data_IF_522515711976
#
_entry.id   IF_522515711976
#
_cell.length_a   1.000
_cell.length_b   1.000
_cell.length_c   1.000
_cell.angle_alpha   90.00
_cell.angle_beta   90.00
_cell.angle_gamma   90.00
#
_symmetry.space_group_name_H-M   'P 1'
#
loop_
_entity.id
_entity.type
_entity.pdbx_description
1 polymer ?
#
# COMPACT_ATOMS: atom_id res chain seq x y z
N UNK A 1 -2.15 10.82 -39.49
CA UNK A 1 -1.83 11.17 -38.10
C UNK A 1 -2.42 10.78 -36.67
N UNK A 2 -2.10 9.49 -36.21
CA UNK A 2 -2.25 8.58 -35.17
C UNK A 2 -2.64 8.97 -34.04
N UNK A 3 -3.48 9.64 -33.54
CA UNK A 3 -3.23 10.22 -32.24
C UNK A 3 -3.03 9.74 -30.90
N UNK A 4 -1.98 9.80 -30.02
CA UNK A 4 -1.26 9.33 -28.64
C UNK A 4 -2.18 9.89 -27.81
N UNK A 5 -3.23 9.20 -27.88
CA UNK A 5 -4.09 9.30 -26.74
C UNK A 5 -3.68 8.90 -25.36
N UNK A 6 -3.34 8.78 -24.50
CA UNK A 6 -3.71 7.88 -23.38
C UNK A 6 -5.42 7.66 -22.77
N UNK A 7 -5.33 6.25 -22.41
CA UNK A 7 -6.80 5.99 -21.52
C UNK A 7 -6.57 7.24 -19.98
N UNK A 8 -7.43 7.57 -20.02
CA UNK A 8 -8.10 8.86 -19.25
C UNK A 8 -9.05 8.35 -18.47
N UNK A 9 -8.69 7.78 -17.26
CA UNK A 9 -9.66 7.95 -16.31
C UNK A 9 -11.05 8.74 -15.54
N UNK A 10 -12.02 8.29 -15.31
CA UNK A 10 -12.52 9.94 -14.39
C UNK A 10 -11.90 10.52 -13.52
N UNK A 11 -11.98 11.79 -13.42
CA UNK A 11 -10.87 12.61 -12.70
C UNK A 11 -9.61 13.02 -12.98
N UNK A 12 -8.80 11.70 -14.04
CA UNK A 12 -7.57 12.17 -14.36
C UNK A 12 -7.51 12.84 -15.32
N UNK A 13 -6.17 13.86 -15.45
CA UNK A 13 -5.70 14.99 -16.16
C UNK A 13 -4.54 15.02 -16.73
N UNK A 14 -4.54 15.32 -18.02
CA UNK A 14 -2.89 15.09 -18.39
C UNK A 14 -2.50 16.30 -17.94
N UNK A 15 -1.59 16.80 -17.74
CA UNK A 15 -0.77 17.51 -16.68
C UNK A 15 0.40 18.27 -17.81
N UNK A 16 1.55 17.40 -18.41
CA UNK A 16 2.49 17.61 -19.40
C UNK A 16 2.56 16.48 -19.96
N UNK A 17 3.23 17.00 -21.24
CA UNK A 17 3.88 16.03 -22.21
C UNK A 17 4.92 16.27 -22.69
N UNK A 18 5.41 14.77 -23.12
CA UNK A 18 6.84 15.13 -23.95
C UNK A 18 6.98 14.56 -25.11
N UNK A 19 7.11 15.14 -26.25
CA UNK A 19 7.03 14.22 -27.99
C UNK A 19 8.41 13.63 -28.13
N UNK A 20 8.47 12.89 -29.16
CA UNK A 20 9.93 12.17 -29.45
C UNK A 20 10.75 11.77 -28.48
N UNK A 21 9.92 11.08 -27.43
CA UNK A 21 10.71 10.40 -26.18
C UNK A 21 11.21 8.97 -26.62
N UNK A 22 12.27 8.71 -26.57
CA UNK A 22 13.44 7.53 -26.64
C UNK A 22 13.21 6.64 -24.79
N UNK A 23 12.60 5.37 -25.12
CA UNK A 23 12.55 4.64 -23.80
C UNK A 23 13.57 3.66 -24.03
N UNK A 24 14.39 3.35 -23.07
CA UNK A 24 15.43 2.21 -23.18
C UNK A 24 15.48 1.24 -22.45
N UNK A 25 15.50 0.15 -23.09
CA UNK A 25 15.33 -1.29 -22.25
C UNK A 25 16.47 -1.18 -21.23
N UNK A 26 16.46 -1.76 -20.36
CA UNK A 26 17.15 -1.62 -18.96
C UNK A 26 18.36 -2.20 -19.32
N UNK A 27 18.05 -3.30 -20.07
CA UNK A 27 19.26 -4.27 -20.67
C UNK A 27 20.04 -3.90 -21.75
N UNK A 28 19.58 -3.04 -22.29
CA UNK A 28 20.20 -2.62 -24.16
C UNK A 28 21.88 -1.46 -23.97
N UNK A 29 21.95 -0.99 -22.54
CA UNK A 29 22.98 0.09 -22.69
C UNK A 29 22.71 1.17 -23.52
N UNK A 30 21.68 1.55 -23.22
CA UNK A 30 21.18 3.25 -23.99
C UNK A 30 21.30 2.63 -25.73
N UNK A 31 21.49 1.46 -26.13
CA UNK A 31 21.97 1.41 -27.43
C UNK A 31 20.55 1.34 -28.89
N UNK A 32 19.61 0.41 -27.74
CA UNK A 32 18.15 0.65 -28.55
C UNK A 32 17.13 0.96 -27.50
N UNK A 33 16.53 2.09 -28.22
CA UNK A 33 15.19 2.92 -27.68
C UNK A 33 14.38 2.73 -28.36
N UNK A 34 12.98 2.41 -27.67
CA UNK A 34 11.19 2.73 -28.12
C UNK A 34 11.19 4.44 -28.05
N UNK A 35 10.67 4.91 -29.64
CA UNK A 35 10.81 6.19 -29.61
C UNK A 35 8.88 6.03 -29.53
N UNK A 36 8.25 7.59 -28.45
CA UNK A 36 7.39 7.37 -28.34
C UNK A 36 6.93 8.42 -27.74
N UNK A 37 5.84 8.50 -26.75
CA UNK A 37 5.51 10.14 -26.26
C UNK A 37 5.12 9.63 -24.91
N UNK A 38 5.65 10.77 -23.80
CA UNK A 38 6.15 10.76 -22.53
C UNK A 38 4.75 11.33 -22.20
N UNK A 39 3.79 10.99 -20.81
CA UNK A 39 2.61 12.20 -20.73
C UNK A 39 2.45 11.68 -19.38
N UNK A 40 2.49 12.71 -18.11
CA UNK A 40 2.01 12.85 -17.16
C UNK A 40 0.95 13.31 -16.61
N UNK A 41 0.18 12.65 -15.93
CA UNK A 41 -1.25 13.05 -15.22
C UNK A 41 -1.01 13.52 -14.19
N UNK A 42 -1.91 13.80 -13.15
CA UNK A 42 -2.44 13.49 -11.91
C UNK A 42 -2.07 12.18 -10.86
N UNK A 43 -1.98 11.06 -11.97
CA UNK A 43 -2.95 9.93 -11.55
C UNK A 43 -1.06 8.98 -11.90
N UNK A 44 -0.59 8.97 -13.30
CA UNK A 44 0.43 7.90 -13.68
C UNK A 44 1.32 9.30 -14.42
N UNK A 45 2.40 8.48 -14.80
CA UNK A 45 3.28 8.39 -16.26
C UNK A 45 3.01 7.28 -16.86
N UNK A 46 2.72 7.97 -18.21
CA UNK A 46 2.23 7.10 -19.32
C UNK A 46 3.10 7.00 -20.75
N UNK A 47 3.91 5.78 -21.21
CA UNK A 47 4.64 6.09 -22.00
C UNK A 47 3.71 5.27 -23.50
N UNK A 48 3.75 5.64 -24.53
CA UNK A 48 3.01 5.63 -25.42
C UNK A 48 3.81 5.37 -26.93
N UNK A 49 3.86 4.32 -27.60
CA UNK A 49 4.96 3.71 -28.84
C UNK A 49 3.89 3.42 -29.39
N UNK A 50 4.50 3.44 -30.91
CA UNK A 50 3.84 2.59 -32.17
C UNK A 50 3.51 1.10 -31.90
N UNK A 51 5.26 0.33 -31.27
CA UNK A 51 5.05 -0.85 -30.90
C UNK A 51 4.46 -1.49 -29.77
N UNK A 52 3.26 -1.16 -29.43
CA UNK A 52 2.56 -1.48 -28.23
C UNK A 52 1.62 -2.19 -29.11
N UNK A 53 2.17 -3.68 -29.70
CA UNK A 53 0.99 -4.34 -29.59
C UNK A 53 0.20 -5.01 -28.20
N UNK A 54 -0.80 -4.91 -28.27
CA UNK A 54 -2.26 -5.15 -27.53
C UNK A 54 -1.49 -6.67 -27.19
N UNK A 55 -0.84 -6.82 -26.17
CA UNK A 55 -0.52 -8.47 -25.36
C UNK A 55 -2.06 -8.91 -25.53
N UNK A 56 -2.12 -10.19 -25.96
CA UNK A 56 -3.44 -11.05 -25.86
C UNK A 56 -3.49 -11.69 -24.44
N UNK A 57 -5.24 -11.10 -24.64
CA UNK A 57 -5.30 -11.50 -23.09
C UNK A 57 -5.27 -13.09 -22.05
N UNK A 58 -4.43 -13.30 -22.45
CA UNK A 58 -3.90 -14.66 -21.94
C UNK A 58 -3.12 -14.44 -20.60
N UNK A 59 -2.75 -13.27 -20.28
CA UNK A 59 -2.40 -13.04 -18.64
C UNK A 59 -2.98 -12.79 -17.78
N UNK A 60 -3.85 -14.42 -16.87
CA UNK A 60 -4.67 -14.17 -15.81
C UNK A 60 -4.90 -13.10 -14.55
N UNK A 61 -3.79 -11.91 -14.48
CA UNK A 61 -3.64 -10.67 -13.71
C UNK A 61 -3.45 -9.69 -15.11
N UNK A 62 -4.29 -8.55 -15.40
CA UNK A 62 -3.68 -7.82 -15.72
C UNK A 62 -4.38 -6.06 -14.64
N UNK A 63 -3.17 -5.44 -15.01
CA UNK A 63 -4.17 -3.85 -14.00
C UNK A 63 -4.73 -2.90 -14.66
N UNK A 64 -6.03 -3.15 -14.23
CA UNK A 64 -7.18 -2.26 -14.89
C UNK A 64 -7.40 -1.09 -15.12
N UNK A 65 -6.04 -0.07 -14.65
CA UNK A 65 -5.52 1.38 -14.57
C UNK A 65 -4.58 1.37 -15.28
N UNK A 66 -3.33 0.59 -15.56
CA UNK A 66 -2.08 0.50 -15.70
C UNK A 66 -1.88 -0.15 -16.68
N UNK A 67 -1.49 0.69 -17.79
CA UNK A 67 -0.99 0.39 -19.35
C UNK A 67 0.40 -0.76 -18.89
N UNK A 68 1.52 -1.40 -20.15
CA UNK A 68 2.70 -1.92 -20.09
C UNK A 68 3.86 -1.07 -19.58
N UNK A 69 3.40 0.22 -20.07
CA UNK A 69 4.61 1.33 -19.71
C UNK A 69 3.95 2.34 -18.72
N UNK A 70 2.66 1.66 -18.34
CA UNK A 70 2.23 3.08 -17.34
C UNK A 70 2.94 2.68 -15.79
N UNK A 71 2.89 3.88 -15.03
CA UNK A 71 3.78 3.43 -13.82
C UNK A 71 2.92 4.91 -12.86
N UNK A 72 1.56 4.35 -12.19
CA UNK A 72 1.39 5.25 -11.05
C UNK A 72 2.31 6.02 -10.44
N UNK A 73 1.98 7.25 -10.18
CA UNK A 73 2.82 8.03 -9.63
C UNK A 73 3.48 8.12 -7.93
N UNK A 74 2.08 7.29 -6.93
CA UNK A 74 2.51 6.81 -6.14
C UNK A 74 4.01 5.72 -6.28
N UNK A 75 3.82 5.15 -6.96
CA UNK A 75 4.65 4.11 -7.06
C UNK A 75 5.99 4.58 -7.58
N UNK A 76 6.43 6.01 -7.51
CA UNK A 76 7.62 6.34 -7.91
C UNK A 76 8.51 6.62 -6.97
N UNK A 77 9.75 6.06 -7.12
CA UNK A 77 10.56 6.22 -5.67
C UNK A 77 11.70 7.39 -5.61
N UNK A 78 12.22 7.23 -6.75
CA UNK A 78 12.93 8.23 -7.29
C UNK A 78 13.09 8.60 -8.54
N UNK A 79 13.64 9.63 -9.15
CA UNK A 79 14.07 10.23 -10.33
C UNK A 79 15.12 10.99 -10.35
N UNK A 80 15.99 10.38 -11.42
CA UNK A 80 17.54 10.63 -11.81
C UNK A 80 17.51 11.48 -12.84
N UNK A 81 17.69 12.41 -12.70
CA UNK A 81 18.30 13.52 -14.34
C UNK A 81 20.03 12.55 -15.04
N UNK A 82 19.92 12.43 -16.07
CA UNK A 82 21.00 11.80 -16.68
C UNK A 82 21.74 13.12 -17.44
N UNK A 83 22.87 12.80 -16.93
CA UNK A 83 23.86 13.98 -17.27
C UNK A 83 25.72 12.89 -17.76
N UNK A 84 25.20 13.02 -19.09
CA UNK A 84 26.27 11.95 -19.73
C UNK A 84 25.92 10.12 -19.02
N UNK A 85 27.15 10.09 -18.57
CA UNK A 85 27.08 8.72 -17.97
C UNK A 85 26.61 8.50 -16.29
N UNK A 86 26.88 9.75 -16.09
CA UNK A 86 26.32 10.04 -14.17
C UNK A 86 24.40 10.57 -14.44
N UNK A 87 24.29 10.03 -12.81
CA UNK A 87 22.99 9.78 -12.61
C UNK A 87 23.17 10.81 -11.75
N UNK A 88 21.81 11.72 -11.71
CA UNK A 88 21.89 13.11 -10.37
C UNK A 88 20.14 12.63 -10.00
N UNK A 89 20.11 12.72 -8.57
CA UNK A 89 18.85 12.76 -8.24
C UNK A 89 18.57 13.82 -8.28
N UNK A 90 17.20 14.15 -8.16
CA UNK A 90 16.30 15.22 -8.34
C UNK A 90 15.33 15.50 -6.79
N UNK A 91 15.56 16.30 -6.52
CA UNK A 91 14.35 16.72 -5.09
C UNK A 91 13.01 17.41 -5.95
N UNK A 92 12.17 16.65 -4.76
CA UNK A 92 10.37 17.83 -5.33
C UNK A 92 10.87 19.08 -5.18
N UNK A 93 10.66 20.10 -6.26
CA UNK A 93 11.01 21.34 -6.78
C UNK A 93 11.18 21.72 -8.24
N UNK A 94 11.34 22.34 -8.27
CA UNK A 94 11.30 23.25 -9.80
C UNK A 94 12.81 22.75 -10.46
N UNK A 95 13.01 22.04 -11.51
CA UNK A 95 14.42 21.92 -12.12
C UNK A 95 14.98 22.81 -12.41
N UNK A 96 16.16 23.16 -12.51
CA UNK A 96 16.97 23.96 -12.69
C UNK A 96 17.70 23.71 -14.30
N UNK A 97 18.26 24.55 -15.51
CA UNK A 97 18.92 23.80 -16.66
C UNK A 97 17.89 23.19 -17.53
N UNK A 98 18.61 22.57 -18.85
CA UNK A 98 18.04 21.51 -19.42
C UNK A 98 17.95 19.99 -18.94
N UNK A 99 16.76 19.49 -19.58
CA UNK A 99 17.11 17.76 -18.82
C UNK A 99 16.87 17.32 -20.38
N UNK A 100 18.08 16.34 -20.36
CA UNK A 100 18.35 15.81 -21.82
C UNK A 100 17.44 13.74 -21.65
N UNK A 101 17.62 13.59 -20.17
CA UNK A 101 16.83 12.46 -19.66
C UNK A 101 16.84 11.95 -18.21
N UNK A 102 15.49 11.51 -18.20
CA UNK A 102 15.40 10.86 -16.77
C UNK A 102 15.77 9.38 -16.82
N UNK A 103 16.18 8.88 -15.44
CA UNK A 103 16.27 7.47 -15.02
C UNK A 103 15.04 7.31 -13.97
N UNK A 104 14.13 6.33 -13.75
CA UNK A 104 13.08 6.69 -12.84
C UNK A 104 12.70 5.56 -12.22
N UNK A 105 13.33 5.24 -11.01
CA UNK A 105 13.00 4.19 -10.15
C UNK A 105 11.79 4.17 -9.57
N UNK A 106 11.07 2.54 -9.51
CA UNK A 106 9.75 2.72 -8.89
C UNK A 106 9.76 1.47 -7.63
N UNK A 107 9.08 1.54 -6.51
CA UNK A 107 8.59 0.91 -5.54
C UNK A 107 8.76 -0.98 -5.52
N UNK A 108 8.18 -0.69 -6.73
CA UNK A 108 8.16 -2.62 -7.27
C UNK A 108 9.60 -2.74 -7.97
N UNK A 109 10.56 -1.83 -7.85
CA UNK A 109 12.04 -2.16 -8.40
C UNK A 109 12.17 -1.95 -10.04
N UNK A 110 10.79 -1.53 -10.77
CA UNK A 110 10.53 -1.52 -12.21
C UNK A 110 11.34 -0.22 -12.46
N UNK A 111 12.81 0.01 -13.45
CA UNK A 111 13.38 0.98 -13.81
C UNK A 111 12.86 1.45 -15.18
N UNK A 112 12.57 2.95 -15.55
CA UNK A 112 12.36 2.97 -16.56
C UNK A 112 13.38 4.02 -16.65
N UNK A 113 13.99 4.15 -18.21
CA UNK A 113 15.36 5.05 -18.59
C UNK A 113 14.46 5.78 -19.70
N UNK A 114 14.66 7.20 -20.00
CA UNK A 114 14.21 7.85 -21.09
C UNK A 114 15.26 9.00 -21.23
N UNK A 115 15.18 9.41 -22.72
CA UNK A 115 15.77 10.45 -23.56
C UNK A 115 14.91 11.73 -24.10
N UNK A 116 15.21 12.50 -23.95
CA UNK A 116 14.87 13.61 -24.55
C UNK A 116 15.67 14.44 -25.35
N UNK A 117 16.65 13.55 -26.15
CA UNK A 117 17.24 14.18 -27.14
C UNK A 117 16.95 14.66 -28.43
N UNK A 118 15.48 13.72 -28.76
CA UNK A 118 15.00 14.17 -30.08
C UNK A 118 13.62 15.12 -29.85
N UNK A 119 13.27 15.32 -28.37
CA UNK A 119 12.28 16.22 -28.42
C UNK A 119 11.92 17.63 -27.83
N UNK A 120 11.08 18.07 -28.20
CA UNK A 120 11.33 19.83 -28.46
C UNK A 120 11.79 20.63 -27.28
N UNK A 121 12.17 21.44 -27.34
CA UNK A 121 12.85 22.59 -26.94
C UNK A 121 11.99 22.50 -25.18
N UNK A 122 12.48 22.41 -24.13
CA UNK A 122 12.00 22.35 -22.81
C UNK A 122 10.90 21.63 -22.43
N UNK A 123 10.29 20.49 -23.02
CA UNK A 123 9.35 19.44 -23.25
C UNK A 123 9.64 18.88 -21.99
N UNK A 124 11.09 17.75 -21.98
CA UNK A 124 12.25 17.46 -20.52
C UNK A 124 11.79 18.21 -19.71
N UNK A 125 12.02 19.08 -19.42
CA UNK A 125 12.03 20.32 -18.09
C UNK A 125 10.74 20.61 -17.43
N UNK A 126 9.49 20.95 -18.56
CA UNK A 126 7.94 20.51 -17.89
C UNK A 126 7.58 19.43 -17.68
N UNK A 127 7.43 18.62 -18.23
CA UNK A 127 7.33 17.44 -18.05
C UNK A 127 8.17 16.71 -16.57
N UNK A 128 9.42 16.83 -16.23
CA UNK A 128 10.14 16.69 -15.27
C UNK A 128 9.39 17.35 -14.06
N UNK A 129 9.07 18.55 -14.25
CA UNK A 129 8.60 19.65 -12.97
C UNK A 129 7.16 19.21 -12.69
N UNK A 130 6.42 18.71 -13.77
CA UNK A 130 5.28 17.73 -13.37
C UNK A 130 5.09 16.50 -12.53
N UNK A 131 6.23 15.51 -12.99
CA UNK A 131 6.65 14.43 -12.53
C UNK A 131 6.84 14.88 -11.14
N UNK A 132 7.62 15.40 -11.00
CA UNK A 132 8.01 15.74 -9.52
C UNK A 132 6.73 16.22 -8.75
N UNK A 133 6.01 17.43 -9.24
CA UNK A 133 5.01 17.65 -8.61
C UNK A 133 4.02 16.70 -7.97
N UNK A 134 3.70 15.96 -9.09
CA UNK A 134 2.52 15.01 -8.42
C UNK A 134 2.86 13.53 -8.53
N UNK A 135 4.58 12.95 -8.44
CA UNK A 135 4.84 12.11 -8.19
C UNK A 135 5.24 12.03 -6.09
N UNK A 136 5.76 13.21 -5.40
CA UNK A 136 5.67 13.63 -4.78
C UNK A 136 4.74 14.60 -3.67
N UNK A 137 3.39 14.75 -3.34
CA UNK A 137 2.41 15.48 -2.78
C UNK A 137 3.18 15.87 -1.84
N UNK A 138 2.93 16.88 -1.41
CA UNK A 138 3.50 17.87 0.13
C UNK A 138 1.93 17.54 1.01
N UNK A 139 0.99 16.70 0.86
CA UNK A 139 -0.19 17.30 1.34
C UNK A 139 -1.25 16.00 1.11
N UNK A 140 -1.78 14.71 2.17
CA UNK A 140 -2.47 13.88 1.48
C UNK A 140 -3.74 14.23 0.90
N UNK A 141 -4.04 15.41 0.63
CA UNK A 141 -5.39 15.83 -0.08
C UNK A 141 -5.02 16.00 -1.80
N UNK A 142 -3.79 15.89 -1.92
CA UNK A 142 -3.37 16.21 -3.11
C UNK A 142 -2.85 14.62 -4.16
N UNK A 143 -3.25 13.46 -3.49
CA UNK A 143 -3.20 12.36 -3.73
C UNK A 143 -4.54 12.00 -4.57
N UNK A 144 -4.58 11.37 -6.15
CA UNK A 144 -4.90 11.47 -6.83
C UNK A 144 -6.43 10.52 -6.37
N UNK A 145 -6.50 9.79 -5.10
CA UNK A 145 -7.26 8.68 -4.44
C UNK A 145 -8.20 10.53 -3.99
N UNK A 146 -8.61 11.33 -4.01
CA UNK A 146 -9.51 12.68 -3.91
C UNK A 146 -10.17 12.88 -5.11
N UNK A 147 -9.42 12.91 -5.97
CA UNK A 147 -9.87 13.39 -7.37
C UNK A 147 -10.56 12.03 -8.28
N UNK A 148 -10.34 10.77 -8.11
CA UNK A 148 -10.85 9.58 -8.81
C UNK A 148 -12.40 9.67 -8.47
N UNK A 149 -13.04 9.37 -9.81
CA UNK A 149 -14.57 9.60 -10.02
C UNK A 149 -15.27 8.17 -10.30
N UNK A 150 -14.43 7.52 -10.82
CA UNK A 150 -14.96 5.98 -11.44
C UNK A 150 -16.11 5.63 -10.44
N UNK A 151 -17.10 5.41 -10.67
CA UNK A 151 -18.37 4.68 -10.10
C UNK A 151 -17.14 3.38 -9.14
N UNK A 152 -17.74 3.16 -8.21
CA UNK A 152 -17.15 2.27 -7.43
C UNK A 152 -17.78 0.85 -8.30
N UNK A 153 -17.15 0.28 -8.79
CA UNK A 153 -17.02 -1.28 -9.71
C UNK A 153 -18.18 -2.20 -8.87
N UNK A 154 -19.13 -2.68 -9.43
CA UNK A 154 -20.13 -3.73 -8.69
C UNK A 154 -19.29 -4.97 -8.40
N UNK A 155 -18.55 -4.98 -7.42
CA UNK A 155 -17.93 -6.35 -7.47
C UNK A 155 -18.87 -7.17 -7.39
N UNK A 156 -19.04 -8.55 -7.84
CA UNK A 156 -20.04 -9.02 -8.22
C UNK A 156 -19.51 -10.28 -6.67
N UNK A 157 -18.64 -9.92 -6.31
CA UNK A 157 -18.16 -10.41 -4.39
C UNK A 157 -18.80 -9.21 -3.65
N UNK A 158 -19.61 -8.85 -2.76
CA UNK A 158 -19.40 -8.28 -1.79
C UNK A 158 -18.13 -8.01 -0.86
N UNK A 159 -17.05 -6.89 -0.68
CA UNK A 159 -16.43 -7.10 0.22
C UNK A 159 -17.06 -6.67 1.75
N UNK A 160 -16.79 -7.53 2.62
CA UNK A 160 -16.89 -6.99 3.74
C UNK A 160 -15.76 -6.58 4.24
N UNK A 161 -16.61 -4.92 5.16
CA UNK A 161 -15.25 -4.05 5.00
C UNK A 161 -14.82 -4.27 7.17
N UNK A 162 -15.75 -5.25 7.40
CA UNK A 162 -15.91 -4.73 8.88
C UNK A 162 -15.89 -4.06 9.82
N UNK A 163 -16.66 -3.22 9.38
CA UNK A 163 -17.02 -1.66 10.02
C UNK A 163 -18.00 -2.05 10.66
N UNK A 164 -18.95 -2.86 10.66
CA UNK A 164 -20.57 -2.62 11.52
C UNK A 164 -20.47 -4.20 12.26
N UNK A 165 -21.67 -4.36 13.15
CA UNK A 165 -21.87 -4.98 14.01
C UNK A 165 -22.30 -6.71 12.80
N UNK A 166 -22.85 -6.34 12.35
CA UNK A 166 -23.41 -7.40 11.30
C UNK A 166 -22.21 -8.10 10.61
N UNK A 167 -21.11 -7.58 9.99
CA UNK A 167 -19.98 -7.76 9.59
C UNK A 167 -19.54 -8.95 10.88
N UNK A 168 -18.94 -8.58 11.53
CA UNK A 168 -18.42 -9.31 12.72
C UNK A 168 -19.47 -10.89 12.83
N UNK A 169 -21.00 -10.19 12.90
CA UNK A 169 -21.89 -11.41 13.67
C UNK A 169 -21.44 -12.37 12.38
N UNK A 170 -21.98 -12.14 11.63
CA UNK A 170 -22.11 -12.79 10.33
C UNK A 170 -20.76 -14.08 10.21
N UNK A 171 -19.55 -13.37 10.60
CA UNK A 171 -18.22 -14.06 10.77
C UNK A 171 -17.89 -14.78 11.85
N UNK A 172 -18.33 -14.45 12.83
CA UNK A 172 -19.14 -15.47 14.03
C UNK A 172 -19.87 -16.46 13.93
N UNK A 173 -20.55 -16.54 13.55
CA UNK A 173 -21.92 -17.24 12.32
C UNK A 173 -21.27 -18.18 11.46
N UNK A 174 -19.83 -17.68 10.88
CA UNK A 174 -19.58 -18.43 9.30
C UNK A 174 -18.43 -19.52 10.03
N UNK A 175 -17.82 -18.93 10.73
CA UNK A 175 -17.16 -19.73 11.63
C UNK A 175 -17.11 -20.47 12.97
N UNK A 176 -18.75 -20.74 13.01
CA UNK A 176 -19.02 -21.75 13.94
C UNK A 176 -18.51 -21.41 15.48
N UNK A 177 -17.81 -20.32 15.86
CA UNK A 177 -16.32 -19.77 17.28
C UNK A 177 -17.51 -19.51 18.13
N UNK A 178 -17.67 -20.66 19.08
CA UNK A 178 -18.54 -20.46 20.47
C UNK A 178 -17.77 -20.02 21.42
N UNK A 179 -18.16 -19.34 22.15
CA UNK A 179 -17.24 -19.12 23.24
C UNK A 179 -16.98 -17.08 23.20
N UNK A 180 -17.25 -16.92 21.97
CA UNK A 180 -16.62 -15.69 21.69
C UNK A 180 -18.66 -14.69 21.92
N UNK A 181 -18.05 -13.42 21.69
CA UNK A 181 -19.49 -12.29 21.76
C UNK A 181 -19.02 -10.81 21.16
N UNK A 182 -19.71 -9.93 20.17
CA UNK A 182 -19.44 -8.91 19.95
C UNK A 182 -19.54 -7.57 21.08
N UNK A 183 -18.69 -7.07 21.35
CA UNK A 183 -18.54 -5.86 22.18
C UNK A 183 -18.69 -4.11 21.39
N UNK A 184 -19.41 -3.27 22.00
CA UNK A 184 -18.97 -2.15 21.25
C UNK A 184 -18.33 -1.06 22.66
N UNK A 185 -17.18 -1.72 22.99
CA UNK A 185 -16.52 -0.83 23.75
C UNK A 185 -15.42 0.19 23.19
N UNK A 186 -15.27 -0.46 21.71
CA UNK A 186 -14.40 0.83 21.09
C UNK A 186 -15.15 1.34 19.67
N UNK A 187 -16.87 1.63 20.49
CA UNK A 187 -17.86 2.17 19.25
C UNK A 187 -17.21 3.92 19.58
N UNK A 188 -17.13 4.36 18.49
CA UNK A 188 -16.15 6.04 18.28
C UNK A 188 -14.83 6.18 18.39
N UNK A 189 -14.37 4.85 18.72
CA UNK A 189 -12.89 4.50 18.47
C UNK A 189 -12.56 5.09 20.36
N UNK A 190 -13.01 4.92 21.09
CA UNK A 190 -12.86 5.63 22.82
C UNK A 190 -11.98 4.91 23.52
N UNK A 191 -11.88 3.60 23.11
CA UNK A 191 -10.94 2.60 23.47
C UNK A 191 -9.71 2.71 22.82
N UNK A 192 -9.30 2.63 21.32
CA UNK A 192 -7.89 2.51 20.92
C UNK A 192 -8.48 3.02 19.47
N UNK A 193 -7.63 4.05 18.70
CA UNK A 193 -8.48 4.52 17.44
C UNK A 193 -7.80 3.52 16.51
N UNK A 194 -6.55 2.53 16.95
CA UNK A 194 -6.30 1.68 15.75
C UNK A 194 -7.36 0.06 15.88
N UNK A 195 -7.72 0.35 16.23
CA UNK A 195 -8.72 -1.58 15.95
C UNK A 195 -10.48 -0.50 15.58
N UNK A 196 -10.80 -2.28 14.84
CA UNK A 196 -12.53 -1.59 14.63
C UNK A 196 -12.93 -0.97 15.53
N UNK A 197 -14.40 -0.22 15.17
CA UNK A 197 -15.12 0.06 16.34
C UNK A 197 -15.68 -1.35 17.37
N UNK A 198 -16.22 -2.30 16.38
CA UNK A 198 -17.15 -3.32 17.06
C UNK A 198 -15.92 -4.60 16.90
N UNK A 199 -15.67 -4.93 18.46
CA UNK A 199 -15.20 -6.41 18.80
C UNK A 199 -15.40 -7.41 18.93
N UNK A 200 -14.32 -8.50 18.92
CA UNK A 200 -15.19 -9.70 19.50
C UNK A 200 -13.57 -10.00 20.16
N UNK A 201 -14.74 -10.43 21.06
CA UNK A 201 -14.38 -10.87 22.76
C UNK A 201 -14.82 -12.00 23.77
N UNK A 202 -13.84 -12.74 24.10
CA UNK A 202 -14.70 -14.01 25.07
C UNK A 202 -16.14 -13.43 25.49
N UNK A 203 -17.14 -14.16 25.84
CA UNK A 203 -18.35 -13.75 26.52
C UNK A 203 -18.19 -13.52 27.68
N UNK A 204 -17.07 -14.19 28.41
CA UNK A 204 -17.57 -14.15 29.65
C UNK A 204 -16.57 -12.56 30.47
N UNK A 205 -16.45 -12.05 29.08
CA UNK A 205 -15.02 -10.89 29.39
C UNK A 205 -16.04 -9.44 29.54
N UNK A 206 -16.38 -9.11 30.47
CA UNK A 206 -17.23 -7.21 30.59
C UNK A 206 -16.69 -6.67 29.50
N UNK A 207 -17.45 -5.50 28.74
CA UNK A 207 -17.18 -4.28 28.32
C UNK A 207 -16.20 -3.44 28.89
N UNK A 208 -16.34 -3.49 30.85
CA UNK A 208 -15.69 -2.07 31.00
C UNK A 208 -14.31 -2.86 31.61
N UNK A 209 -14.17 -3.84 31.49
CA UNK A 209 -13.23 -5.52 32.40
C UNK A 209 -12.33 -4.93 31.43
N UNK A 210 -12.93 -5.17 29.67
CA UNK A 210 -12.07 -4.89 28.67
C UNK A 210 -11.13 -3.94 28.22
N UNK A 211 -11.95 -2.36 28.57
CA UNK A 211 -12.12 -0.93 28.89
C UNK A 211 -10.49 -0.65 29.18
N UNK A 212 -10.30 -1.20 31.14
CA UNK A 212 -9.84 -1.17 32.11
C UNK A 212 -8.69 -1.71 31.69
N UNK A 213 -8.21 -3.31 31.02
CA UNK A 213 -7.37 -3.70 30.80
C UNK A 213 -6.89 -3.32 29.66
N UNK A 214 -7.01 -2.49 28.61
CA UNK A 214 -6.66 -2.46 27.26
C UNK A 214 -5.70 -1.23 27.44
N UNK A 215 -5.72 -0.49 28.49
CA UNK A 215 -5.02 1.05 29.15
C UNK A 215 -3.37 0.06 29.53
N UNK A 216 -3.11 -0.80 29.59
CA UNK A 216 -2.23 -1.53 30.27
C UNK A 216 -1.38 -2.14 28.76
N UNK A 217 -1.92 -2.38 27.43
CA UNK A 217 -1.31 -2.90 26.08
C UNK A 217 -1.09 -1.47 25.65
N UNK A 218 0.45 -2.04 24.57
CA UNK A 218 0.61 -0.68 23.74
C UNK A 218 -0.37 -0.10 22.96
N UNK A 219 -0.81 0.65 23.02
CA UNK A 219 -2.16 1.27 21.73
C UNK A 219 -3.18 1.08 22.25
N UNK A 220 -3.59 0.59 23.34
CA UNK A 220 -4.92 0.26 23.91
C UNK A 220 -5.28 -1.23 22.88
N UNK A 221 -4.80 -2.04 23.04
CA UNK A 221 -4.88 -3.41 22.40
C UNK A 221 -4.81 -4.56 22.91
N UNK A 222 -5.70 -4.39 23.68
CA UNK A 222 -6.04 -5.90 24.57
C UNK A 222 -6.08 -7.06 23.52
N UNK A 223 -6.18 -8.66 23.60
CA UNK A 223 -6.53 -9.64 23.53
C UNK A 223 -7.67 -9.28 22.47
N UNK A 224 -7.81 -9.33 21.28
CA UNK A 224 -9.39 -9.45 20.33
C UNK A 224 -8.77 -10.78 19.46
N UNK A 225 -10.38 -10.99 19.32
CA UNK A 225 -10.51 -12.32 18.36
C UNK A 225 -10.49 -11.87 17.12
N UNK A 226 -10.07 -13.29 15.90
CA UNK A 226 -9.78 -12.46 14.51
C UNK A 226 -10.40 -13.59 13.68
N UNK A 227 -10.10 -14.77 13.94
CA UNK A 227 -10.71 -16.21 13.06
C UNK A 227 -10.84 -17.16 14.54
N UNK A 228 -11.57 -18.13 14.08
CA UNK A 228 -11.62 -19.58 14.77
C UNK A 228 -12.61 -20.72 14.21
N UNK A 229 -12.43 -21.83 14.61
CA UNK A 229 -13.37 -23.22 14.14
C UNK A 229 -13.97 -23.19 15.28
N UNK A 230 -15.41 -24.15 14.63
CA UNK A 230 -15.97 -24.98 15.68
C UNK A 230 -15.51 -25.62 16.49
N UNK A 231 -14.57 -26.03 16.70
CA UNK A 231 -14.28 -27.10 17.56
C UNK A 231 -13.29 -26.52 19.17
N UNK A 232 -13.58 -24.98 18.52
CA UNK A 232 -13.09 -23.94 19.77
C UNK A 232 -11.70 -23.57 19.79
N UNK A 233 -10.50 -23.90 18.73
CA UNK A 233 -9.64 -23.04 18.07
C UNK A 233 -10.01 -21.81 17.81
N UNK A 234 -9.02 -20.64 18.51
CA UNK A 234 -9.09 -19.18 18.20
C UNK A 234 -7.76 -18.63 17.95
N UNK A 235 -7.63 -18.00 16.97
CA UNK A 235 -6.58 -17.29 16.65
C UNK A 235 -7.19 -15.59 17.11
N UNK A 236 -6.16 -14.82 18.09
CA UNK A 236 -6.14 -14.33 19.21
C UNK A 236 -4.78 -13.20 18.48
N UNK A 237 -5.28 -11.71 18.54
CA UNK A 237 -4.23 -10.61 18.82
C UNK A 237 -4.44 -9.88 19.55
N UNK A 238 -3.15 -9.40 20.03
CA UNK A 238 -2.86 -8.11 21.02
C UNK A 238 -1.38 -7.60 21.10
N UNK A 239 -1.60 -6.30 21.72
CA UNK A 239 -0.39 -5.61 21.70
C UNK A 239 0.61 -6.42 22.92
N UNK A 240 2.08 -5.99 22.54
CA UNK A 240 2.52 -6.09 24.35
C UNK A 240 2.23 -5.44 25.58
N UNK A 241 2.26 -5.14 26.48
CA UNK A 241 2.24 -4.56 27.74
C UNK A 241 3.28 -2.97 27.17
N UNK A 242 2.61 -2.03 27.93
CA UNK A 242 2.75 -1.01 27.84
C UNK A 242 4.43 -0.89 28.86
N UNK A 243 5.75 -0.68 28.34
CA UNK A 243 7.22 -0.85 28.66
C UNK A 243 7.11 0.02 30.13
N UNK A 244 6.44 0.88 30.43
CA UNK A 244 6.04 1.54 31.38
C UNK A 244 5.50 0.40 32.63
N UNK A 245 4.68 -0.41 32.39
CA UNK A 245 3.88 -1.78 33.02
C UNK A 245 4.83 -2.62 33.91
N UNK A 246 5.25 -2.80 34.75
CA UNK A 246 5.98 -4.60 34.84
C UNK A 246 4.86 -5.21 35.34
N UNK A 247 3.81 -5.32 35.95
CA UNK A 247 2.73 -5.87 36.42
C UNK A 247 2.11 -6.36 35.20
N UNK A 248 2.26 -7.84 35.28
CA UNK A 248 1.11 -8.70 34.12
C UNK A 248 0.34 -9.06 34.57
N UNK A 249 -0.61 -8.84 35.64
CA UNK A 249 -2.27 -8.87 35.98
C UNK A 249 -2.87 -9.52 35.21
N UNK A 250 -2.92 -7.68 34.87
CA UNK A 250 -4.29 -7.56 33.79
C UNK A 250 -4.04 -8.68 32.31
N UNK A 251 -2.63 -8.58 32.02
CA UNK A 251 -2.32 -9.33 30.92
C UNK A 251 -2.92 -10.93 31.21
N UNK A 252 -2.45 -11.23 32.36
CA UNK A 252 -3.12 -13.10 32.52
C UNK A 252 -4.20 -12.95 32.81
N UNK A 253 -4.94 -12.10 33.73
CA UNK A 253 -6.65 -12.25 33.36
C UNK A 253 -7.39 -11.92 32.23
N UNK A 254 -6.46 -11.69 30.89
CA UNK A 254 -7.28 -11.49 29.50
C UNK A 254 -6.93 -12.24 28.89
N UNK A 255 -5.79 -13.16 29.00
CA UNK A 255 -5.63 -14.70 28.81
C UNK A 255 -6.40 -15.98 29.23
N UNK A 256 -6.30 -15.30 30.90
CA UNK A 256 -7.40 -16.84 31.44
C UNK A 256 -8.94 -16.33 30.65
N UNK A 257 -9.40 -15.56 30.18
CA UNK A 257 -10.81 -15.22 29.68
C UNK A 257 -11.04 -16.01 28.17
N UNK A 258 -9.46 -15.35 27.94
CA UNK A 258 -9.20 -16.46 26.54
C UNK A 258 -8.88 -17.66 26.76
N UNK A 259 -8.35 -18.61 27.77
CA UNK A 259 -8.86 -20.02 27.96
C UNK A 259 -10.12 -20.42 27.87
N UNK A 260 -11.01 -19.62 29.07
CA UNK A 260 -12.89 -19.60 29.08
C UNK A 260 -12.76 -19.86 28.02
N UNK A 261 -12.65 -19.20 26.75
CA UNK A 261 -13.96 -19.10 25.60
C UNK A 261 -13.53 -20.93 25.04
N UNK A 262 -12.26 -21.26 25.18
CA UNK A 262 -12.08 -22.81 24.68
C UNK A 262 -13.16 -23.62 25.16
N UNK A 263 -13.48 -24.55 24.47
CA UNK A 263 -14.33 -25.69 24.97
C UNK A 263 -13.94 -26.54 26.29
N UNK A 264 -12.65 -26.89 26.26
CA UNK A 264 -11.88 -27.67 26.72
C UNK A 264 -10.84 -27.21 27.62
N UNK A 265 -10.81 -25.81 27.77
CA UNK A 265 -10.41 -24.54 28.45
C UNK A 265 -8.44 -25.04 28.16
N UNK A 266 -8.29 -25.30 27.22
CA UNK A 266 -6.83 -25.08 26.97
C UNK A 266 -6.20 -24.26 27.05
N UNK A 267 -4.95 -23.70 27.82
CA UNK A 267 -4.19 -22.74 27.98
C UNK A 267 -3.90 -22.80 26.47
N UNK A 268 -3.83 -21.02 26.31
CA UNK A 268 -3.49 -20.51 25.00
C UNK A 268 -1.90 -20.53 24.58
N UNK A 269 -1.76 -21.02 23.29
CA UNK A 269 -0.30 -21.18 22.79
C UNK A 269 0.31 -19.08 22.37
N UNK A 270 1.09 -18.99 23.31
CA UNK A 270 1.82 -17.56 22.67
C UNK A 270 3.12 -17.28 22.11
N UNK A 271 2.70 -16.18 21.13
CA UNK A 271 3.37 -16.08 19.83
C UNK A 271 3.80 -14.81 20.22
N UNK A 272 5.42 -14.62 20.44
CA UNK A 272 5.78 -13.06 20.55
C UNK A 272 6.97 -12.94 19.11
N UNK A 273 5.91 -12.68 18.17
CA UNK A 273 6.08 -11.77 16.99
C UNK A 273 7.33 -11.02 16.94
N UNK A 274 7.33 -9.73 17.86
CA UNK A 274 8.12 -8.89 18.38
C UNK A 274 9.73 -9.76 18.23
N UNK A 275 9.75 -11.00 19.11
CA UNK A 275 11.11 -11.68 19.67
C UNK A 275 11.62 -12.59 18.67
N UNK A 276 10.44 -13.26 18.00
CA UNK A 276 10.55 -14.45 16.97
C UNK A 276 10.84 -14.17 15.94
N UNK A 277 10.46 -12.31 14.89
CA UNK A 277 10.69 -12.27 13.68
C UNK A 277 11.39 -11.20 13.96
N UNK A 278 11.96 -10.62 12.34
CA UNK A 278 12.44 -9.61 11.75
C UNK A 278 11.88 -8.35 12.22
N UNK A 279 12.80 -7.22 12.88
CA UNK A 279 11.89 -5.92 13.11
C UNK A 279 11.93 -5.10 11.63
N UNK A 280 10.83 -4.35 11.79
CA UNK A 280 10.42 -3.75 10.41
C UNK A 280 11.84 -3.09 10.09
N UNK A 281 12.52 -2.46 10.69
CA UNK A 281 14.49 -2.14 10.29
C UNK A 281 14.87 -2.96 9.85
N UNK A 282 14.81 -4.62 10.12
CA UNK A 282 15.48 -5.40 9.31
C UNK A 282 15.18 -5.47 7.86
N UNK A 283 13.68 -6.03 8.36
CA UNK A 283 12.69 -5.60 6.81
C UNK A 283 13.23 -4.62 6.03
N UNK A 284 13.78 -3.70 6.49
CA UNK A 284 13.38 -2.45 5.27
C UNK A 284 15.19 -2.47 4.38
N UNK A 285 15.84 -3.10 5.57
CA UNK A 285 17.36 -2.98 5.08
C UNK A 285 17.18 -3.98 4.13
N UNK A 286 16.90 -5.37 4.22
CA UNK A 286 16.46 -6.18 3.53
C UNK A 286 15.66 -5.97 1.79
N UNK A 287 15.22 -5.51 2.02
CA UNK A 287 14.42 -4.42 0.85
C UNK A 287 15.33 -3.90 0.31
N UNK A 288 16.33 -2.96 0.95
CA UNK A 288 16.56 -1.91 0.01
C UNK A 288 18.13 -2.38 -0.60
N UNK A 289 18.67 -3.69 0.19
CA UNK A 289 19.63 -4.62 -0.25
C UNK A 289 19.07 -5.38 -1.86
N UNK A 290 17.99 -5.95 -1.89
CA UNK A 290 17.22 -6.45 -2.76
C UNK A 290 17.17 -5.71 -4.02
N UNK A 291 16.58 -4.16 -3.83
CA UNK A 291 16.56 -3.23 -4.54
C UNK A 291 17.66 -2.94 -5.24
N UNK A 292 18.82 -2.64 -4.51
CA UNK A 292 20.27 -2.00 -5.06
C UNK A 292 20.87 -3.32 -6.43
N UNK A 293 20.21 -4.62 -6.10
CA UNK A 293 20.78 -6.13 -6.54
C UNK A 293 19.83 -5.73 -8.02
N UNK A 294 18.61 -4.87 -7.73
CA UNK A 294 17.59 -5.36 -9.04
C UNK A 294 17.38 -3.84 -9.81
N UNK A 295 18.08 -2.78 -9.57
CA UNK A 295 17.80 -1.64 -10.45
C UNK A 295 19.37 -0.89 -10.44
N UNK A 296 19.76 -1.64 -11.63
CA UNK A 296 21.31 -0.66 -12.24
C UNK A 296 21.55 0.80 -12.84
#
# INVERSE_FOLDING_TARGET
>A
MTYYTPVIDLGEVQVAEAQHVLMFSPLSELKQGKSGVLIVTNFKLSFITTDSTHRDESSFQQNLFLGEYDVCLSNVDVVYQLIGDKKRKLQPGPVSGKIKGLHIVCKNMKVFTFSFKFSPIDHGKILTNALLHYAFPKRHQLLFSYDFREPYYSCEKNVVMFREAEDWQRELLRTGCGGWRLSPANQSFQMSSSLPQWLVVPVALLDWQLGDAARHFRGSRPPVWCWGTPDGAALVRMADIQPTITDRTKENVMLEYVRKSHPQRTQPVLLDLAKDLPSPRDVHISYMRLRNLSVP
#
